data_IF_648611423034
#
_entry.id   IF_648611423034
#
_cell.length_a   1.000
_cell.length_b   1.000
_cell.length_c   1.000
_cell.angle_alpha   90.00
_cell.angle_beta   90.00
_cell.angle_gamma   90.00
#
_symmetry.space_group_name_H-M   'P 1'
#
loop_
_entity.id
_entity.type
_entity.pdbx_description
1 polymer ?
#
# COMPACT_ATOMS: atom_id res chain seq x y z
N UNK A 1 16.34 -7.04 -5.86
CA UNK A 1 16.18 -5.96 -4.91
C UNK A 1 17.32 -5.01 -4.45
N UNK A 2 17.57 -4.10 -4.76
CA UNK A 2 19.35 -3.29 -3.93
C UNK A 2 18.98 -4.12 -2.59
N UNK A 3 20.23 -4.38 -2.27
CA UNK A 3 20.85 -4.55 -0.78
C UNK A 3 20.39 -3.42 0.19
N UNK A 4 20.41 -2.55 0.04
CA UNK A 4 19.87 -1.23 0.89
C UNK A 4 18.21 -1.86 0.90
N UNK A 5 17.74 -1.67 0.42
CA UNK A 5 16.35 -1.51 0.12
C UNK A 5 16.21 -2.82 1.10
N UNK A 6 16.32 -3.91 0.84
CA UNK A 6 16.79 -5.42 1.57
C UNK A 6 16.48 -4.91 3.12
N UNK A 7 17.58 -4.04 3.48
CA UNK A 7 17.89 -3.84 4.80
C UNK A 7 17.31 -2.67 5.69
N UNK A 8 16.88 -1.98 4.65
CA UNK A 8 14.84 -0.92 4.64
C UNK A 8 14.54 -2.02 5.34
N UNK A 9 13.88 -2.77 4.33
CA UNK A 9 12.87 -4.21 4.99
C UNK A 9 12.99 -4.79 5.89
N UNK A 10 14.29 -5.03 6.23
CA UNK A 10 14.58 -5.96 7.46
C UNK A 10 14.66 -4.74 8.75
N UNK A 11 14.64 -3.55 8.76
CA UNK A 11 14.94 -3.18 10.12
C UNK A 11 13.48 -2.50 10.13
N UNK A 12 12.09 -2.49 9.20
CA UNK A 12 10.85 -1.90 9.61
C UNK A 12 9.67 -3.11 9.98
N UNK A 13 10.93 -4.45 9.97
CA UNK A 13 10.03 -5.90 10.17
C UNK A 13 10.28 -6.05 12.08
N UNK A 14 9.66 -6.11 13.05
CA UNK A 14 9.93 -6.43 13.82
C UNK A 14 9.53 -8.33 13.99
N UNK A 15 10.70 -8.40 14.60
CA UNK A 15 10.82 -10.26 14.84
C UNK A 15 10.97 -10.08 16.25
N UNK A 16 9.45 -11.02 16.62
CA UNK A 16 9.40 -11.10 18.13
C UNK A 16 10.29 -12.02 18.81
N UNK A 17 10.08 -11.39 20.25
CA UNK A 17 11.45 -12.13 21.49
C UNK A 17 11.23 -14.03 21.39
N UNK A 18 10.18 -14.51 20.75
CA UNK A 18 10.06 -16.24 21.10
C UNK A 18 10.48 -16.71 20.01
N UNK A 19 11.76 -16.67 19.16
CA UNK A 19 12.47 -16.71 18.79
C UNK A 19 14.19 -17.26 18.78
N UNK A 20 14.22 -18.20 18.56
CA UNK A 20 16.16 -18.87 19.21
C UNK A 20 17.18 -17.77 17.72
N UNK A 21 18.37 -17.54 18.55
CA UNK A 21 18.87 -17.07 16.74
C UNK A 21 19.03 -17.63 15.88
N UNK A 22 19.02 -19.17 15.98
CA UNK A 22 19.13 -20.03 14.64
C UNK A 22 18.02 -19.64 13.85
N UNK A 23 16.41 -19.82 14.78
CA UNK A 23 15.31 -19.29 14.05
C UNK A 23 15.16 -18.03 13.45
N UNK A 24 15.51 -17.02 14.04
CA UNK A 24 15.39 -15.67 14.04
C UNK A 24 16.34 -15.31 12.77
N UNK A 25 17.56 -16.01 12.73
CA UNK A 25 18.21 -15.97 11.18
C UNK A 25 18.01 -16.68 10.08
N UNK A 26 16.90 -17.51 10.61
CA UNK A 26 16.22 -18.27 9.25
C UNK A 26 14.90 -17.43 8.59
N UNK A 27 14.76 -16.51 9.44
CA UNK A 27 13.37 -15.75 9.03
C UNK A 27 13.92 -14.82 8.56
N UNK A 28 14.95 -14.02 8.77
CA UNK A 28 15.81 -13.06 8.63
C UNK A 28 16.18 -13.44 6.83
N UNK A 29 16.65 -14.79 7.13
CA UNK A 29 16.78 -15.10 5.22
C UNK A 29 15.88 -15.49 4.62
N UNK A 30 14.74 -16.02 4.62
CA UNK A 30 13.89 -16.15 4.60
C UNK A 30 12.86 -14.40 3.50
N UNK A 31 12.82 -13.47 5.00
CA UNK A 31 12.63 -11.80 4.28
C UNK A 31 13.21 -11.36 2.80
N UNK A 32 14.42 -11.61 3.26
CA UNK A 32 15.43 -11.37 2.17
C UNK A 32 15.23 -11.98 0.60
N UNK A 33 14.67 -13.43 0.93
CA UNK A 33 14.64 -14.17 -0.14
C UNK A 33 13.50 -14.37 -0.96
N UNK A 34 12.35 -13.08 -0.38
CA UNK A 34 11.52 -13.24 -0.92
C UNK A 34 10.49 -11.28 -0.74
N UNK A 35 12.20 -10.58 -0.80
CA UNK A 35 12.33 -8.85 -0.60
C UNK A 35 11.43 -8.50 -1.57
N UNK A 36 10.87 -8.86 -2.55
CA UNK A 36 10.12 -8.52 -3.57
C UNK A 36 8.39 -8.26 -3.09
N UNK A 37 8.00 -9.20 -1.93
CA UNK A 37 6.46 -9.38 -1.39
C UNK A 37 6.36 -7.99 -0.95
N UNK A 38 7.43 -7.32 -0.15
CA UNK A 38 7.06 -6.33 0.19
C UNK A 38 7.13 -4.65 -0.20
N UNK A 39 6.57 -3.85 0.14
CA UNK A 39 6.36 -2.65 -0.40
C UNK A 39 6.84 -1.66 0.08
N UNK A 40 7.59 -0.72 0.42
CA UNK A 40 8.32 0.20 1.35
C UNK A 40 7.91 1.76 0.58
N UNK A 41 7.37 1.55 -0.53
CA UNK A 41 6.65 2.62 -1.44
C UNK A 41 5.20 2.65 -2.04
N UNK A 42 4.34 3.57 -2.17
CA UNK A 42 3.33 3.15 -3.13
C UNK A 42 3.59 3.34 -4.40
N UNK A 43 5.18 3.18 -4.60
CA UNK A 43 5.44 3.42 -6.71
C UNK A 43 5.74 2.20 -6.83
N UNK A 44 6.05 0.94 -5.60
CA UNK A 44 6.27 -0.55 -5.70
C UNK A 44 5.64 -1.21 -5.89
N UNK A 45 4.09 -0.50 -5.72
CA UNK A 45 3.22 -1.57 -5.70
C UNK A 45 2.57 -1.53 -7.51
N UNK A 46 2.60 -2.94 -7.97
CA UNK A 46 2.41 -2.96 -9.57
C UNK A 46 0.58 -3.32 -9.19
N UNK A 47 -0.02 -2.69 -10.61
CA UNK A 47 -1.22 -2.99 -10.36
C UNK A 47 -2.07 -3.89 -11.51
N UNK A 48 -2.58 -4.78 -11.07
CA UNK A 48 -3.09 -5.73 -12.28
C UNK A 48 -3.56 -5.18 -13.79
N UNK A 49 -3.33 -4.96 -14.46
CA UNK A 49 -3.60 -4.52 -16.01
C UNK A 49 -4.40 -5.43 -16.43
N UNK A 50 -4.40 -7.02 -16.70
CA UNK A 50 -5.52 -7.62 -17.36
C UNK A 50 -6.80 -7.85 -16.20
N UNK A 51 -6.75 -7.76 -15.02
CA UNK A 51 -8.05 -8.01 -14.55
C UNK A 51 -8.79 -6.58 -13.90
N UNK A 52 -10.04 -6.64 -14.36
CA UNK A 52 -10.81 -5.37 -14.02
C UNK A 52 -12.10 -6.04 -12.79
N UNK A 53 -11.76 -5.32 -11.77
CA UNK A 53 -12.89 -5.76 -10.35
C UNK A 53 -14.29 -5.03 -10.75
N UNK A 54 -15.23 -6.05 -10.89
CA UNK A 54 -16.47 -5.42 -11.31
C UNK A 54 -17.28 -5.21 -10.18
N UNK A 55 -17.81 -4.40 -9.58
CA UNK A 55 -18.87 -3.90 -8.50
C UNK A 55 -20.47 -5.62 -8.78
N UNK A 56 -20.59 -5.76 -8.15
CA UNK A 56 -22.04 -6.73 -7.80
C UNK A 56 -22.68 -5.39 -7.43
N UNK A 57 -23.29 -4.43 -8.24
CA UNK A 57 -24.67 -3.57 -8.53
C UNK A 57 -25.97 -4.19 -8.63
N UNK A 58 -26.68 -3.91 -7.57
CA UNK A 58 -28.17 -4.76 -7.48
C UNK A 58 -28.96 -3.81 -8.87
N UNK A 59 -29.36 -5.14 -9.43
CA UNK A 59 -29.74 -4.33 -10.56
C UNK A 59 -31.40 -3.95 -10.92
N UNK A 60 -31.81 -3.86 -9.26
CA UNK A 60 -32.84 -3.27 -9.08
C UNK A 60 -32.96 -2.46 -8.30
N UNK A 61 -32.04 -1.64 -8.23
CA UNK A 61 -31.63 -0.49 -7.10
C UNK A 61 -31.84 0.78 -8.44
N UNK A 62 -32.72 1.73 -8.36
CA UNK A 62 -33.09 2.62 -9.19
C UNK A 62 -32.19 3.47 -9.33
N UNK A 63 -31.35 3.82 -8.64
CA UNK A 63 -30.59 5.15 -8.25
C UNK A 63 -29.27 4.79 -7.46
N UNK A 64 -28.05 4.56 -7.91
CA UNK A 64 -27.38 4.97 -6.37
C UNK A 64 -26.75 6.36 -6.72
N UNK A 65 -26.08 7.03 -5.54
CA UNK A 65 -25.95 8.21 -5.43
C UNK A 65 -24.49 8.42 -5.77
N UNK A 66 -24.53 9.26 -6.63
CA UNK A 66 -23.26 10.19 -7.41
C UNK A 66 -22.67 11.01 -6.95
N UNK A 67 -23.06 11.94 -6.11
CA UNK A 67 -22.38 12.74 -5.55
C UNK A 67 -23.04 12.54 -3.88
N UNK A 68 -22.11 13.54 -3.18
CA UNK A 68 -21.49 13.75 -2.00
C UNK A 68 -21.29 15.18 -1.67
N UNK A 69 -20.84 15.56 -0.36
CA UNK A 69 -20.60 16.88 0.08
C UNK A 69 -19.40 16.24 0.34
N UNK A 70 -17.82 16.58 0.29
CA UNK A 70 -16.81 16.40 0.65
C UNK A 70 -16.91 17.04 2.56
N UNK A 71 -16.13 16.36 3.61
CA UNK A 71 -16.45 16.53 4.46
C UNK A 71 -14.62 17.83 4.81
N UNK A 72 -14.75 18.95 5.28
CA UNK A 72 -13.70 19.88 5.20
C UNK A 72 -12.37 19.19 5.81
N UNK A 73 -11.27 19.39 5.20
CA UNK A 73 -10.21 19.18 5.99
C UNK A 73 -9.12 19.84 6.75
N UNK A 74 -8.94 19.78 7.49
CA UNK A 74 -8.78 21.05 8.70
C UNK A 74 -6.97 21.64 7.87
N UNK A 75 -6.64 22.66 7.98
CA UNK A 75 -5.85 23.00 7.37
C UNK A 75 -4.15 22.85 8.20
N UNK A 76 -3.88 22.21 9.10
CA UNK A 76 -3.75 21.40 9.62
C UNK A 76 -3.22 20.26 9.44
N UNK A 77 -4.02 19.57 8.15
CA UNK A 77 -3.84 17.97 7.94
C UNK A 77 -4.00 18.09 6.43
N UNK A 78 -4.48 19.57 5.95
CA UNK A 78 -4.35 19.51 4.29
C UNK A 78 -2.98 18.97 3.45
N UNK A 79 -1.68 19.78 4.44
CA UNK A 79 -0.28 19.77 3.23
C UNK A 79 -0.13 17.65 3.62
N UNK A 80 -0.07 17.21 4.69
CA UNK A 80 -0.25 15.52 4.54
C UNK A 80 -0.99 14.95 3.69
N UNK A 81 -2.37 15.52 3.90
CA UNK A 81 -3.12 14.96 2.95
C UNK A 81 -2.70 14.93 1.63
N UNK A 82 -2.44 15.99 1.07
CA UNK A 82 -2.47 16.35 -0.31
C UNK A 82 -1.26 15.34 -0.82
N UNK A 83 0.12 15.41 0.20
CA UNK A 83 1.52 15.09 -0.06
C UNK A 83 0.95 13.56 -0.35
N UNK A 84 -0.19 13.11 0.14
CA UNK A 84 -0.07 10.99 0.09
C UNK A 84 -1.42 11.22 -1.34
N UNK A 85 -2.38 12.18 -1.42
CA UNK A 85 -2.56 12.11 -2.71
C UNK A 85 -1.62 12.31 -4.01
N UNK A 86 -0.71 12.84 -3.33
CA UNK A 86 -0.34 13.17 -4.64
C UNK A 86 1.08 12.47 -4.94
N UNK A 87 0.79 11.37 -4.17
CA UNK A 87 2.04 10.28 -4.05
C UNK A 87 1.13 8.78 -4.18
N UNK A 88 -0.05 8.96 -4.43
CA UNK A 88 -0.70 7.62 -4.84
C UNK A 88 -1.33 7.83 -6.01
N UNK A 89 -1.36 9.39 -6.91
CA UNK A 89 -1.99 9.65 -8.36
C UNK A 89 -0.09 9.15 -9.08
N UNK A 90 0.49 9.58 -8.58
CA UNK A 90 2.42 9.40 -8.86
C UNK A 90 2.10 7.80 -9.15
N UNK A 91 1.58 7.08 -8.13
CA UNK A 91 1.74 5.88 -8.37
C UNK A 91 0.72 4.92 -8.86
N UNK A 92 -0.07 5.45 -9.95
CA UNK A 92 -1.17 5.28 -10.02
C UNK A 92 -2.16 4.88 -9.84
N UNK A 93 -2.34 4.71 -8.24
CA UNK A 93 -3.35 4.09 -7.96
C UNK A 93 -5.11 4.88 -7.64
N UNK A 94 -4.04 6.02 -7.85
CA UNK A 94 -6.08 7.11 -8.33
C UNK A 94 -6.10 8.05 -9.57
N UNK A 95 -6.57 7.97 -10.00
CA UNK A 95 -6.41 8.65 -11.51
C UNK A 95 -7.57 10.24 -11.46
N UNK A 96 -7.43 11.15 -12.10
CA UNK A 96 -8.37 12.27 -12.34
C UNK A 96 -9.27 11.79 -12.89
N UNK A 97 -10.49 12.02 -13.02
CA UNK A 97 -11.43 11.56 -13.68
C UNK A 97 -12.79 12.70 -14.12
#
# INVERSE_FOLDING_TARGET
FAEEQVNEILAKIEIGPDLTDTQRETVRSLIREYADIFALSLSEVLFVDWYKHKLNIDPTADKLPTQISQRPVMEAQKTWFNEILDDMEKSFVIQKV
#
